data_IF_113119926593
#
_entry.id   IF_113119926593
#
_cell.length_a   1.000
_cell.length_b   1.000
_cell.length_c   1.000
_cell.angle_alpha   90.00
_cell.angle_beta   90.00
_cell.angle_gamma   90.00
#
_symmetry.space_group_name_H-M   'P 1'
#
loop_
_entity.id
_entity.type
_entity.pdbx_description
1 polymer ?
#
# COMPACT_ATOMS: atom_id res chain seq x y z
N UNK A 1 -1.47 -11.52 6.16
CA UNK A 1 -1.06 -12.67 5.07
C UNK A 1 -1.84 -12.05 3.97
N UNK A 2 -1.78 -11.48 2.94
CA UNK A 2 -2.19 -10.85 1.78
C UNK A 2 -2.47 -12.00 0.96
N UNK A 3 -3.57 -12.88 0.68
CA UNK A 3 -3.41 -14.28 0.03
C UNK A 3 -4.04 -14.06 -1.49
N UNK A 4 -4.01 -13.21 -2.08
CA UNK A 4 -4.35 -12.77 -3.71
C UNK A 4 -5.63 -13.67 -4.46
N UNK A 5 -6.69 -14.37 -2.97
CA UNK A 5 -7.44 -14.69 -3.72
C UNK A 5 -8.82 -14.38 -4.49
N UNK A 6 -9.57 -14.98 -5.23
CA UNK A 6 -10.66 -14.67 -5.52
C UNK A 6 -11.85 -14.14 -4.70
N UNK A 7 -12.76 -13.47 -5.04
CA UNK A 7 -13.53 -13.42 -4.18
C UNK A 7 -14.65 -14.56 -4.15
N UNK A 8 -14.92 -15.60 -5.18
CA UNK A 8 -15.00 -16.97 -4.90
C UNK A 8 -14.39 -17.65 -3.82
N UNK A 9 -13.45 -17.69 -3.75
CA UNK A 9 -12.54 -18.16 -2.52
C UNK A 9 -12.96 -17.80 -1.37
N UNK A 10 -12.23 -16.43 -1.09
CA UNK A 10 -13.06 -15.45 -0.24
C UNK A 10 -14.53 -16.10 0.61
N UNK A 11 -15.72 -15.60 -0.54
CA UNK A 11 -17.02 -16.11 -0.13
C UNK A 11 -17.42 -17.33 0.36
N UNK A 12 -16.96 -18.51 -0.38
CA UNK A 12 -16.06 -20.23 0.42
C UNK A 12 -16.31 -19.81 1.43
N UNK A 13 -14.59 -19.22 1.71
CA UNK A 13 -14.38 -19.29 3.17
C UNK A 13 -15.01 -18.80 4.41
N UNK A 14 -15.92 -17.32 4.11
CA UNK A 14 -16.44 -16.83 4.60
C UNK A 14 -18.00 -16.78 4.92
N UNK A 15 -18.01 -18.25 3.87
CA UNK A 15 -19.80 -18.79 4.27
C UNK A 15 -20.91 -17.72 3.75
N UNK A 16 -20.49 -16.72 3.01
CA UNK A 16 -21.22 -15.28 2.57
C UNK A 16 -21.23 -15.54 0.74
N UNK A 17 -22.18 -14.49 0.40
CA UNK A 17 -22.14 -14.07 -0.74
C UNK A 17 -21.14 -13.50 -1.43
N UNK A 18 -20.30 -13.87 -3.03
CA UNK A 18 -19.70 -13.31 -3.80
C UNK A 18 -19.80 -11.21 -3.33
N UNK A 19 -21.33 -11.12 -3.27
CA UNK A 19 -21.61 -9.61 -3.37
C UNK A 19 -21.60 -8.87 -1.86
N UNK A 20 -21.62 -10.46 -1.05
CA UNK A 20 -21.09 -9.63 0.67
C UNK A 20 -20.09 -9.19 0.41
N UNK A 21 -19.67 -10.07 0.26
CA UNK A 21 -17.38 -10.23 0.12
C UNK A 21 -17.29 -8.63 -0.79
N UNK A 22 -17.39 -8.45 -1.90
CA UNK A 22 -17.11 -7.71 -2.44
C UNK A 22 -17.20 -5.90 -2.08
N UNK A 23 -18.59 -5.94 -1.46
CA UNK A 23 -19.40 -4.76 -0.97
C UNK A 23 -18.64 -4.63 0.84
N UNK A 24 -17.93 -5.45 1.35
CA UNK A 24 -17.36 -5.51 2.55
C UNK A 24 -16.06 -4.59 2.34
N UNK A 25 -15.48 -5.28 1.13
CA UNK A 25 -14.02 -4.82 0.54
C UNK A 25 -14.06 -3.82 0.58
N UNK A 26 -14.85 -3.03 -0.64
CA UNK A 26 -15.08 -1.82 -0.55
C UNK A 26 -15.15 -1.05 0.38
N UNK A 27 -16.06 -1.26 1.49
CA UNK A 27 -16.17 -0.56 2.65
C UNK A 27 -14.67 -0.05 3.43
N UNK A 28 -14.02 -1.53 3.31
CA UNK A 28 -12.61 -1.49 4.49
C UNK A 28 -11.86 -0.94 3.66
N UNK A 29 -11.67 -0.99 2.08
CA UNK A 29 -10.54 0.01 1.39
C UNK A 29 -11.13 1.45 1.93
N UNK A 30 -12.42 1.86 1.64
CA UNK A 30 -12.33 3.23 2.10
C UNK A 30 -12.32 3.51 3.10
N UNK A 31 -12.21 2.78 4.26
CA UNK A 31 -12.04 3.13 5.78
C UNK A 31 -10.68 3.50 5.85
N UNK A 32 -10.05 2.39 5.65
CA UNK A 32 -7.89 2.20 5.57
C UNK A 32 -7.55 3.53 4.43
N UNK A 33 -8.17 3.90 3.32
CA UNK A 33 -7.93 4.90 2.64
C UNK A 33 -8.00 6.56 3.01
N UNK A 34 -9.15 6.25 3.73
CA UNK A 34 -9.31 7.96 4.84
C UNK A 34 -9.05 8.03 5.66
N UNK A 35 -9.08 9.60 6.14
CA UNK A 35 -8.72 9.92 7.43
C UNK A 35 -9.89 9.39 8.37
N UNK A 36 -9.08 9.78 9.42
CA UNK A 36 -8.21 9.42 10.31
C UNK A 36 -7.18 8.22 10.55
N UNK A 37 -7.87 7.30 9.62
CA UNK A 37 -7.09 5.69 9.62
C UNK A 37 -5.87 5.96 8.49
N UNK A 38 -5.81 6.41 7.56
CA UNK A 38 -4.51 6.86 6.90
C UNK A 38 -3.39 7.10 7.75
N UNK A 39 -4.55 8.52 7.94
CA UNK A 39 -2.82 9.78 8.83
C UNK A 39 -2.24 9.38 10.38
N UNK A 40 -3.26 7.98 10.52
CA UNK A 40 -2.65 7.81 11.56
C UNK A 40 -1.70 6.78 11.72
N UNK A 41 -2.05 5.78 11.10
CA UNK A 41 -1.42 4.33 11.09
C UNK A 41 -0.95 4.37 9.94
N UNK A 42 -0.33 4.96 9.10
CA UNK A 42 0.54 4.96 7.73
C UNK A 42 1.42 6.34 7.66
N UNK A 43 2.67 5.84 8.23
CA UNK A 43 4.09 7.12 8.09
C UNK A 43 5.03 6.78 7.19
N UNK A 44 5.43 7.94 7.03
CA UNK A 44 7.00 7.56 5.73
C UNK A 44 8.01 7.07 6.91
N UNK A 45 9.06 6.18 6.48
CA UNK A 45 10.41 6.24 7.27
C UNK A 45 10.85 7.66 7.07
N UNK A 46 11.42 8.21 8.26
CA UNK A 46 11.97 9.19 8.30
C UNK A 46 14.11 8.95 8.05
N UNK A 47 15.14 9.67 7.89
CA UNK A 47 16.15 9.73 8.42
C UNK A 47 16.69 8.34 9.49
N UNK A 48 16.13 8.92 10.35
CA UNK A 48 16.31 7.54 12.07
C UNK A 48 15.84 6.07 11.87
N UNK A 49 14.96 6.31 10.49
CA UNK A 49 14.07 4.90 11.33
C UNK A 49 14.88 3.79 10.47
N UNK A 50 14.72 3.49 11.60
CA UNK A 50 16.14 1.60 10.87
C UNK A 50 15.31 1.01 10.16
N UNK A 51 16.40 0.34 9.17
CA UNK A 51 16.60 -0.19 7.83
C UNK A 51 16.18 -1.78 8.50
N UNK A 52 14.97 -2.46 8.34
CA UNK A 52 15.02 -3.88 8.35
C UNK A 52 15.70 -4.95 8.26
N UNK A 53 16.37 -5.75 9.34
CA UNK A 53 17.39 -6.57 8.78
C UNK A 53 17.30 -7.41 7.97
N UNK A 54 16.15 -7.81 7.08
CA UNK A 54 15.53 -8.86 6.08
C UNK A 54 16.58 -8.09 4.72
N UNK A 55 16.10 -6.51 4.88
CA UNK A 55 16.21 -5.48 3.49
C UNK A 55 17.65 -6.00 3.39
N UNK A 56 19.03 -5.38 5.05
CA UNK A 56 20.13 -5.24 4.57
C UNK A 56 20.85 -6.70 4.45
N UNK A 57 20.34 -7.73 4.66
CA UNK A 57 21.01 -9.08 4.89
C UNK A 57 20.44 -9.68 3.04
N UNK A 58 19.47 -9.29 2.44
CA UNK A 58 19.06 -10.00 1.13
C UNK A 58 19.87 -9.61 -0.45
N UNK A 59 20.70 -9.80 -1.01
CA UNK A 59 21.28 -9.44 -2.30
C UNK A 59 20.11 -8.86 -3.22
N UNK A 60 18.68 -9.15 -3.18
CA UNK A 60 17.55 -9.30 -3.87
C UNK A 60 17.26 -7.51 -3.75
N UNK A 61 17.82 -6.77 -2.43
CA UNK A 61 17.62 -5.68 -2.32
C UNK A 61 18.08 -4.64 -2.52
N UNK A 62 19.39 -5.17 -3.07
CA UNK A 62 20.41 -4.29 -3.34
C UNK A 62 20.23 -3.00 -4.40
N UNK A 63 19.71 -3.93 -5.30
CA UNK A 63 19.10 -2.76 -6.57
C UNK A 63 18.30 -1.24 -6.20
N UNK A 64 17.57 -1.45 -5.23
CA UNK A 64 16.71 -0.52 -4.53
C UNK A 64 17.57 0.37 -3.47
N UNK A 65 18.46 0.53 -3.65
CA UNK A 65 19.21 1.72 -3.16
C UNK A 65 19.60 2.85 -3.56
N UNK A 66 18.95 3.49 -2.99
CA UNK A 66 18.87 4.96 -3.13
C UNK A 66 17.04 5.11 -3.51
N UNK A 67 16.32 3.60 -4.05
CA UNK A 67 15.18 3.89 -4.61
C UNK A 67 14.35 4.92 -3.59
N UNK A 68 13.79 5.71 -4.22
CA UNK A 68 12.46 7.00 -3.29
C UNK A 68 11.28 6.20 -2.97
N UNK A 69 11.05 5.15 -4.10
CA UNK A 69 9.76 4.84 -3.92
C UNK A 69 9.33 3.60 -5.26
N UNK A 70 8.44 3.39 -5.25
CA UNK A 70 8.07 2.42 -6.62
C UNK A 70 6.85 3.32 -7.29
N UNK A 71 7.25 3.05 -8.66
CA UNK A 71 6.33 4.00 -9.59
C UNK A 71 5.12 3.28 -9.38
N UNK A 72 4.74 2.01 -9.79
CA UNK A 72 3.39 1.45 -9.63
C UNK A 72 2.87 0.73 -8.40
N UNK A 73 3.18 0.73 -7.60
CA UNK A 73 3.39 0.35 -6.26
C UNK A 73 1.84 1.12 -5.50
N UNK A 74 0.82 1.29 -5.78
CA UNK A 74 -0.44 1.77 -5.26
C UNK A 74 0.26 3.08 -4.16
N UNK A 75 0.28 3.88 -3.98
CA UNK A 75 0.91 4.83 -2.80
C UNK A 75 0.79 6.26 -3.79
N UNK A 76 -0.65 6.54 -4.19
CA UNK A 76 -0.96 8.02 -4.69
C UNK A 76 -2.63 8.86 -4.08
N UNK A 77 -2.44 9.80 -3.82
CA UNK A 77 -1.89 10.72 -4.34
C UNK A 77 -0.62 11.34 -4.30
N UNK A 78 -0.29 11.47 -5.06
CA UNK A 78 1.24 12.40 -5.51
C UNK A 78 0.85 13.31 -6.29
N UNK A 79 0.82 14.79 -5.96
CA UNK A 79 1.15 15.75 -6.31
C UNK A 79 2.13 16.34 -6.37
N UNK A 80 3.24 16.62 -7.14
CA UNK A 80 4.60 17.28 -6.84
C UNK A 80 3.31 18.91 -7.07
N UNK A 81 4.17 19.98 -5.77
CA UNK A 81 4.29 21.16 -5.85
C UNK A 81 4.33 21.63 -7.06
N UNK A 82 3.79 23.15 -7.50
CA UNK A 82 3.52 23.47 -8.34
C UNK A 82 4.66 24.05 -8.81
N UNK A 83 5.44 24.48 -7.64
CA UNK A 83 7.18 25.26 -8.45
C UNK A 83 7.86 23.91 -9.08
N UNK A 84 7.72 22.70 -8.95
CA UNK A 84 8.39 21.48 -9.44
C UNK A 84 7.67 20.94 -10.55
N UNK A 85 7.25 21.49 -11.35
CA UNK A 85 6.22 21.26 -12.99
C UNK A 85 6.08 21.98 -13.90
N UNK A 86 7.86 22.58 -13.94
CA UNK A 86 8.37 23.65 -14.69
C UNK A 86 8.52 22.88 -16.24
N UNK A 87 8.12 21.55 -16.25
CA UNK A 87 8.28 21.55 -17.69
C UNK A 87 7.56 20.31 -18.38
N UNK A 88 6.02 20.67 -17.90
CA UNK A 88 4.73 20.03 -19.22
C UNK A 88 4.40 21.36 -19.84
#
# INVERSE_FOLDING_TARGET
CVTGLSSRHVAERFQHSPDTITRYFKHMLVFFANTPFYSTQVHFPTADTPIATQIMGDPCFRFFHDCIGAVDGTHIHAFAPLEDQQYM
#
